data_IF_314130599809
#
_entry.id   IF_314130599809
#
_cell.length_a   1.000
_cell.length_b   1.000
_cell.length_c   1.000
_cell.angle_alpha   90.00
_cell.angle_beta   90.00
_cell.angle_gamma   90.00
#
_symmetry.space_group_name_H-M   'P 1'
#
loop_
_entity.id
_entity.type
_entity.pdbx_description
1 polymer ?
#
# COMPACT_ATOMS: atom_id res chain seq x y z
N UNK A 1 19.36 41.34 13.28
CA UNK A 1 20.08 41.52 12.23
C UNK A 1 19.62 39.84 12.35
N UNK A 2 19.55 39.28 10.68
CA UNK A 2 19.74 37.70 10.38
C UNK A 2 20.70 37.13 10.09
N UNK A 3 20.46 36.45 10.52
CA UNK A 3 22.42 35.30 10.81
C UNK A 3 22.18 35.20 9.38
N UNK A 4 23.53 35.31 8.77
CA UNK A 4 23.43 34.58 7.47
C UNK A 4 23.67 33.24 6.98
N UNK A 5 23.01 32.66 6.87
CA UNK A 5 23.27 31.08 6.86
C UNK A 5 24.52 30.68 6.00
N UNK A 6 25.29 29.87 5.94
CA UNK A 6 26.24 29.16 5.03
C UNK A 6 25.89 28.37 3.69
N UNK A 7 26.09 28.36 3.15
CA UNK A 7 25.73 27.57 1.69
C UNK A 7 25.59 26.14 2.18
N UNK A 8 26.14 25.71 2.45
CA UNK A 8 25.97 24.02 3.48
C UNK A 8 25.07 24.28 4.50
N UNK A 9 24.72 25.16 5.11
CA UNK A 9 23.40 25.08 6.50
C UNK A 9 22.18 24.97 5.79
N UNK A 10 22.26 25.72 4.70
CA UNK A 10 21.14 26.22 3.49
C UNK A 10 20.74 24.96 2.63
N UNK A 11 21.70 24.21 2.19
CA UNK A 11 21.87 22.75 1.90
C UNK A 11 21.06 21.62 2.58
N UNK A 12 21.67 21.63 3.71
CA UNK A 12 21.33 21.16 4.55
C UNK A 12 19.89 21.01 5.46
N UNK A 13 19.36 21.98 5.04
CA UNK A 13 18.21 22.76 5.66
C UNK A 13 17.44 22.02 4.45
N UNK A 14 17.50 22.75 3.01
CA UNK A 14 16.83 22.54 1.79
C UNK A 14 16.52 20.96 1.45
N UNK A 15 17.82 20.15 1.79
CA UNK A 15 17.69 18.41 1.58
C UNK A 15 16.61 18.22 3.09
N UNK A 16 16.67 18.69 3.97
CA UNK A 16 15.92 18.46 5.06
C UNK A 16 14.18 18.46 5.02
N UNK A 17 13.69 19.62 4.61
CA UNK A 17 12.83 20.50 5.21
C UNK A 17 11.70 20.77 3.94
N UNK A 18 11.21 19.17 3.19
CA UNK A 18 9.47 19.48 2.69
C UNK A 18 9.55 17.93 2.42
N UNK A 19 10.44 16.86 2.18
CA UNK A 19 9.96 15.36 1.55
C UNK A 19 10.14 14.41 3.15
N UNK A 20 11.66 14.58 3.42
CA UNK A 20 11.82 13.80 4.42
C UNK A 20 10.89 14.37 5.97
N UNK A 21 10.54 15.24 5.82
CA UNK A 21 9.62 15.75 7.09
C UNK A 21 8.37 14.86 6.79
N UNK A 22 7.52 14.30 5.81
CA UNK A 22 7.00 14.03 5.62
C UNK A 22 6.39 12.01 6.17
N UNK A 23 7.45 11.66 5.87
CA UNK A 23 8.03 10.33 5.89
C UNK A 23 8.50 9.65 7.56
N UNK A 24 8.10 8.63 8.00
CA UNK A 24 8.63 7.95 9.06
C UNK A 24 8.53 6.53 8.87
N UNK A 25 9.50 5.79 9.43
CA UNK A 25 9.43 4.30 9.47
C UNK A 25 8.24 3.77 10.29
N UNK A 26 7.18 2.67 9.54
CA UNK A 26 6.29 2.25 10.37
C UNK A 26 5.90 0.94 10.98
N UNK A 27 6.90 1.04 11.62
CA UNK A 27 7.14 -0.72 12.37
C UNK A 27 6.12 -0.89 13.05
N UNK A 28 5.08 -0.78 13.24
CA UNK A 28 3.44 -1.32 13.79
C UNK A 28 2.72 -1.47 12.37
N UNK A 29 2.75 -0.89 11.13
CA UNK A 29 2.74 -1.34 9.73
C UNK A 29 3.21 -2.74 9.30
N UNK A 30 4.66 -2.56 9.60
CA UNK A 30 5.77 -3.69 8.94
C UNK A 30 5.29 -5.05 10.12
N UNK A 31 5.31 -5.02 11.40
CA UNK A 31 4.61 -5.84 12.17
C UNK A 31 3.23 -7.11 11.98
N UNK A 32 2.28 -5.51 11.32
CA UNK A 32 1.29 -6.23 10.86
C UNK A 32 1.31 -6.67 10.00
N UNK A 33 2.03 -6.13 8.96
CA UNK A 33 1.83 -6.92 7.58
C UNK A 33 3.14 -8.70 7.47
N UNK A 34 3.96 -8.41 8.42
CA UNK A 34 4.26 -10.06 8.66
C UNK A 34 3.68 -10.69 9.01
N UNK A 35 2.61 -10.82 10.31
CA UNK A 35 1.74 -11.56 10.49
C UNK A 35 0.85 -11.51 9.60
N UNK A 36 0.17 -11.03 8.39
CA UNK A 36 -0.89 -10.80 7.35
C UNK A 36 0.10 -11.49 6.28
N UNK A 37 0.88 -11.32 5.80
CA UNK A 37 1.55 -12.26 5.04
C UNK A 37 1.55 -13.57 5.52
N UNK A 38 1.69 -13.98 6.72
CA UNK A 38 2.04 -15.42 7.07
C UNK A 38 0.55 -16.24 7.14
N UNK A 39 -0.48 -15.31 7.63
CA UNK A 39 -1.51 -15.73 7.90
C UNK A 39 -2.80 -16.30 6.57
N UNK A 40 -2.18 -15.33 5.68
CA UNK A 40 -3.07 -15.46 4.34
C UNK A 40 -1.90 -15.94 2.80
N UNK A 41 -0.73 -16.36 3.80
CA UNK A 41 0.58 -17.07 2.58
C UNK A 41 0.82 -16.62 1.46
N UNK A 42 0.96 -14.93 1.92
CA UNK A 42 1.12 -14.66 -0.13
C UNK A 42 2.61 -14.72 0.03
N UNK A 43 3.18 -15.45 -1.12
CA UNK A 43 4.26 -15.94 -1.43
C UNK A 43 5.11 -14.55 -1.89
N UNK A 44 4.80 -14.05 -2.60
CA UNK A 44 5.17 -12.83 -3.37
C UNK A 44 5.79 -11.67 -2.75
N UNK A 45 4.43 -11.89 -1.45
CA UNK A 45 5.22 -10.20 -0.75
C UNK A 45 6.33 -11.22 0.49
N UNK A 46 6.20 -11.97 0.79
CA UNK A 46 6.98 -12.83 2.00
C UNK A 46 8.13 -12.85 0.79
N UNK A 47 8.87 -12.84 -0.11
CA UNK A 47 9.90 -13.41 -1.05
C UNK A 47 10.35 -11.07 -1.41
N UNK A 48 9.49 -10.25 -1.28
CA UNK A 48 9.90 -9.16 -2.02
C UNK A 48 10.96 -8.44 -0.48
N UNK A 49 11.26 -7.88 -0.74
CA UNK A 49 12.12 -6.66 0.29
C UNK A 49 11.27 -5.74 0.31
N UNK A 50 10.67 -5.01 1.68
CA UNK A 50 9.51 -4.51 1.24
C UNK A 50 9.98 -3.56 2.25
N UNK A 51 10.02 -1.90 2.09
CA UNK A 51 10.05 -0.95 3.21
C UNK A 51 8.57 -0.73 3.55
N UNK A 52 8.32 0.01 4.97
CA UNK A 52 6.85 0.42 5.26
C UNK A 52 7.29 1.66 5.97
N UNK A 53 6.21 2.47 5.50
CA UNK A 53 6.46 4.17 6.06
C UNK A 53 5.10 4.63 6.51
N UNK A 54 4.99 5.74 7.60
CA UNK A 54 3.78 6.54 7.66
C UNK A 54 4.44 7.76 6.77
N UNK A 55 2.95 8.22 6.41
CA UNK A 55 2.99 9.30 5.30
C UNK A 55 2.09 10.33 6.31
N UNK A 56 2.83 11.32 6.93
CA UNK A 56 2.77 12.66 7.71
C UNK A 56 2.04 14.06 7.57
N UNK A 57 1.35 13.69 6.24
CA UNK A 57 0.78 15.03 5.94
C UNK A 57 -0.89 15.06 6.27
N UNK A 58 -1.47 16.49 6.34
CA UNK A 58 -2.30 17.18 6.88
C UNK A 58 -4.10 16.11 5.80
N UNK A 59 -3.06 15.98 4.52
CA UNK A 59 -4.00 15.68 3.86
C UNK A 59 -3.50 14.34 3.07
N UNK A 60 -4.13 13.55 2.40
CA UNK A 60 -3.49 12.49 2.00
C UNK A 60 -5.15 12.08 0.66
N UNK A 61 -4.89 11.41 -0.75
CA UNK A 61 -5.17 11.46 -1.40
C UNK A 61 -5.58 9.44 -1.89
N UNK A 62 -5.10 8.87 -0.29
CA UNK A 62 -4.65 7.68 -0.34
C UNK A 62 -4.92 7.02 1.09
N UNK A 63 -5.19 6.12 1.97
CA UNK A 63 -5.24 5.72 2.85
C UNK A 63 -4.07 4.87 2.81
N UNK A 64 -3.89 3.94 1.77
CA UNK A 64 -2.31 3.33 1.38
C UNK A 64 -1.85 2.95 0.21
N UNK A 65 -0.71 3.39 -0.07
CA UNK A 65 -0.17 2.93 -1.18
C UNK A 65 0.50 1.68 -1.40
N UNK A 66 0.90 1.11 -1.96
CA UNK A 66 2.32 0.14 -2.75
C UNK A 66 2.54 0.73 -3.69
N UNK A 67 3.71 0.82 -3.66
CA UNK A 67 4.26 1.26 -5.28
C UNK A 67 5.73 0.78 -4.85
N UNK A 68 6.06 0.17 -6.28
CA UNK A 68 7.73 -0.19 -6.78
C UNK A 68 8.69 0.78 -6.42
N UNK A 69 9.72 0.56 -5.88
CA UNK A 69 11.06 0.52 -6.06
C UNK A 69 11.49 0.48 -7.25
N UNK A 70 11.86 1.24 -8.53
CA UNK A 70 12.21 0.80 -9.60
C UNK A 70 13.53 1.43 -10.37
N UNK A 71 14.52 0.76 -10.67
CA UNK A 71 15.84 1.30 -11.53
C UNK A 71 16.60 1.85 -10.65
N UNK A 72 17.35 3.27 -10.83
CA UNK A 72 18.03 3.98 -9.13
C UNK A 72 17.43 3.82 -8.22
N UNK A 73 16.09 3.57 -8.35
CA UNK A 73 15.78 3.51 -6.39
C UNK A 73 16.16 1.80 -5.87
N UNK A 74 15.53 0.80 -6.65
CA UNK A 74 15.61 -0.34 -6.00
C UNK A 74 17.24 -0.47 -6.26
N UNK A 75 18.23 -0.13 -7.04
CA UNK A 75 19.93 0.18 -7.03
C UNK A 75 20.21 0.68 -5.22
N UNK A 76 19.27 1.57 -5.36
CA UNK A 76 20.12 2.46 -4.57
C UNK A 76 19.89 1.70 -3.14
N UNK A 77 18.83 1.47 -2.34
CA UNK A 77 17.87 1.10 -1.36
C UNK A 77 17.85 -0.20 -1.36
N UNK A 78 18.05 -1.18 -2.08
CA UNK A 78 17.65 -2.59 -2.53
C UNK A 78 15.89 -3.46 -2.15
N UNK A 79 15.17 -1.81 -1.96
CA UNK A 79 13.85 -2.72 -1.84
C UNK A 79 13.46 -2.63 -3.06
N UNK A 80 12.05 -3.46 -3.46
CA UNK A 80 11.41 -4.24 -4.11
C UNK A 80 10.43 -3.13 -4.21
N UNK A 81 9.69 -2.97 -3.17
CA UNK A 81 8.47 -1.79 -2.86
C UNK A 81 8.68 -1.23 -1.47
N UNK A 82 7.58 -0.13 -2.06
CA UNK A 82 7.48 0.69 -0.35
C UNK A 82 6.10 0.35 -0.31
N UNK A 83 5.35 0.27 1.03
CA UNK A 83 4.30 0.48 1.38
C UNK A 83 4.13 1.45 2.39
N UNK A 84 3.17 2.50 1.80
CA UNK A 84 2.78 4.53 2.31
C UNK A 84 1.20 3.83 3.41
N UNK A 85 1.40 3.86 4.28
CA UNK A 85 0.35 4.86 5.08
C UNK A 85 -0.18 5.46 5.48
N UNK A 86 -1.09 6.42 5.47
CA UNK A 86 -1.30 7.78 6.21
C UNK A 86 -1.47 7.57 7.69
N UNK A 87 -0.65 8.14 8.23
CA UNK A 87 -0.61 8.39 9.80
C UNK A 87 -1.78 8.80 10.21
N UNK A 88 -2.37 9.93 9.82
CA UNK A 88 -4.14 10.34 10.56
C UNK A 88 -4.93 9.47 10.07
N UNK A 89 -4.62 8.49 8.92
CA UNK A 89 -6.04 7.54 8.99
C UNK A 89 -5.67 6.52 9.93
N UNK A 90 -4.54 5.63 9.66
CA UNK A 90 -3.98 5.23 10.62
C UNK A 90 -4.50 5.22 12.04
N UNK A 91 -3.86 5.96 12.58
CA UNK A 91 -4.30 6.50 14.40
C UNK A 91 -6.11 6.42 14.81
N UNK A 92 -6.73 6.78 13.56
CA UNK A 92 -7.99 6.83 13.84
C UNK A 92 -8.99 5.57 13.50
N UNK A 93 -8.34 4.67 12.68
CA UNK A 93 -8.78 3.24 12.81
C UNK A 93 -8.95 2.40 13.55
N UNK A 94 -9.63 1.37 13.40
CA UNK A 94 -9.66 0.34 14.27
C UNK A 94 -8.64 -0.67 13.45
N UNK A 95 -8.55 -1.96 14.48
CA UNK A 95 -7.73 -2.77 14.47
C UNK A 95 -7.94 -3.44 13.02
N UNK A 96 -9.33 -4.00 12.94
CA UNK A 96 -9.79 -4.66 11.81
C UNK A 96 -9.77 -3.95 10.79
N UNK A 97 -9.78 -2.53 10.49
CA UNK A 97 -9.46 -1.32 9.60
C UNK A 97 -8.24 -1.50 9.10
N UNK A 98 -7.34 -1.14 10.08
CA UNK A 98 -5.68 -1.44 9.54
C UNK A 98 -5.55 -2.98 9.20
N UNK A 99 -6.02 -3.72 9.68
CA UNK A 99 -5.41 -4.98 9.34
C UNK A 99 -6.18 -5.24 7.65
N UNK A 100 -6.96 -4.66 7.16
CA UNK A 100 -7.80 -4.88 6.14
C UNK A 100 -7.26 -3.88 5.11
N UNK A 101 -7.02 -2.60 5.64
CA UNK A 101 -5.82 -2.08 4.67
C UNK A 101 -4.32 -2.33 4.19
N UNK A 102 -3.76 -2.90 5.57
CA UNK A 102 -2.53 -3.69 5.11
C UNK A 102 -2.59 -4.59 4.36
N UNK A 103 -3.41 -5.46 4.22
CA UNK A 103 -4.04 -7.00 3.41
C UNK A 103 -3.98 -6.28 2.01
N UNK A 104 -5.02 -5.36 2.06
CA UNK A 104 -5.12 -4.82 0.50
C UNK A 104 -4.14 -4.00 -0.26
N UNK A 105 -2.69 -3.77 0.80
CA UNK A 105 -2.02 -2.90 0.00
C UNK A 105 -0.83 -4.31 -0.26
N UNK A 106 -0.84 -5.61 0.88
CA UNK A 106 0.07 -6.45 0.04
C UNK A 106 -0.27 -7.10 -1.30
N UNK A 107 -1.74 -7.23 -1.17
CA UNK A 107 -1.80 -7.32 -2.25
C UNK A 107 -1.39 -7.35 -3.73
N UNK A 108 -1.37 -5.74 -3.81
CA UNK A 108 -0.91 -5.31 -4.93
C UNK A 108 0.93 -6.29 -4.95
N UNK A 109 0.98 -6.61 -4.30
CA UNK A 109 2.57 -7.27 -5.16
C UNK A 109 2.73 -8.50 -5.08
N UNK A 110 2.47 -8.04 -6.76
CA UNK A 110 3.05 -9.60 -7.78
C UNK A 110 4.30 -10.00 -8.30
N UNK A 111 4.55 -10.99 -8.15
CA UNK A 111 5.97 -11.88 -8.77
C UNK A 111 5.36 -11.99 -10.31
N UNK A 112 5.76 -11.73 -11.76
CA UNK A 112 5.76 -12.35 -12.67
C UNK A 112 6.77 -12.56 -13.30
N UNK A 113 6.73 -14.11 -13.78
CA UNK A 113 8.04 -14.92 -14.46
C UNK A 113 7.87 -14.54 -16.37
N UNK A 114 9.11 -14.41 -16.06
CA UNK A 114 8.96 -13.51 -18.00
C UNK A 114 8.97 -14.78 -18.60
N UNK A 115 8.83 -15.05 -20.01
CA UNK A 115 8.82 -16.53 -21.06
C UNK A 115 10.27 -16.68 -21.10
N UNK A 116 11.26 -15.73 -20.77
CA UNK A 116 12.43 -16.07 -20.53
C UNK A 116 13.28 -16.30 -19.14
N UNK A 117 12.37 -16.55 -17.92
CA UNK A 117 12.57 -17.03 -16.83
C UNK A 117 13.08 -15.48 -15.99
N UNK A 118 12.81 -14.60 -16.31
CA UNK A 118 13.58 -13.20 -15.38
C UNK A 118 11.99 -13.29 -15.00
N UNK A 119 12.63 -13.10 -13.26
CA UNK A 119 11.64 -12.65 -12.45
C UNK A 119 11.37 -10.87 -12.40
N UNK A 120 9.77 -10.62 -12.45
CA UNK A 120 9.92 -9.33 -12.76
C UNK A 120 8.45 -8.87 -12.19
N UNK A 121 9.23 -7.80 -10.74
CA UNK A 121 7.52 -7.25 -9.89
C UNK A 121 6.75 -6.38 -10.70
N UNK A 122 5.58 -6.52 -10.50
CA UNK A 122 4.48 -5.69 -10.61
C UNK A 122 3.65 -5.53 -9.69
N UNK A 123 2.72 -4.40 -9.79
CA UNK A 123 1.75 -3.51 -8.98
C UNK A 123 0.66 -4.22 -9.93
N UNK A 124 -0.09 -5.22 -9.47
CA UNK A 124 -1.51 -6.03 -9.54
C UNK A 124 -2.47 -4.96 -9.14
N UNK A 125 -3.43 -4.98 -10.19
CA UNK A 125 -4.95 -4.09 -10.25
C UNK A 125 -5.41 -4.59 -8.82
N UNK A 126 -6.26 -3.63 -8.77
CA UNK A 126 -7.69 -3.98 -7.94
C UNK A 126 -8.87 -5.07 -9.05
N UNK A 127 -9.46 -6.16 -8.48
CA UNK A 127 -10.46 -6.93 -9.29
C UNK A 127 -11.21 -6.11 -9.31
N UNK A 128 -12.13 -5.05 -8.69
CA UNK A 128 -13.22 -4.02 -8.84
C UNK A 128 -12.63 -2.77 -8.74
N UNK A 129 -12.87 -1.95 -10.05
CA UNK A 129 -13.15 -0.19 -9.82
C UNK A 129 -14.36 -0.04 -10.92
N UNK A 130 -15.11 0.40 -9.97
CA UNK A 130 -16.80 0.57 -10.09
C UNK A 130 -17.24 1.95 -10.02
N UNK A 131 -18.32 1.99 -10.39
CA UNK A 131 -18.75 3.40 -9.63
C UNK A 131 -20.42 3.01 -9.97
N UNK A 132 -20.69 3.47 -8.36
CA UNK A 132 -21.96 3.02 -7.54
C UNK A 132 -22.84 2.89 -8.43
N UNK A 133 -23.31 4.46 -9.23
CA UNK A 133 -24.56 4.56 -10.08
C UNK A 133 -24.60 3.31 -11.88
N UNK A 134 -23.52 3.11 -12.06
CA UNK A 134 -23.35 1.72 -13.25
C UNK A 134 -23.98 0.50 -12.25
N UNK A 135 -23.51 0.48 -11.38
CA UNK A 135 -23.47 -0.99 -10.58
C UNK A 135 -25.34 -1.03 -10.07
N UNK A 136 -25.81 0.51 -10.18
CA UNK A 136 -27.45 0.26 -9.20
C UNK A 136 -27.88 0.28 -10.40
N UNK A 137 -27.70 0.92 -12.15
CA UNK A 137 -28.43 0.89 -13.47
C UNK A 137 -27.86 -0.50 -13.49
N UNK A 138 -27.10 -1.61 -13.93
CA UNK A 138 -26.41 -2.63 -14.32
C UNK A 138 -26.90 -3.55 -13.66
N UNK A 139 -26.68 -3.56 -12.14
CA UNK A 139 -26.48 -4.69 -11.57
C UNK A 139 -24.82 -4.78 -11.65
N UNK A 140 -24.67 -6.16 -11.52
CA UNK A 140 -23.02 -6.87 -11.17
C UNK A 140 -23.12 -7.64 -12.81
N UNK A 141 -22.74 -6.47 -13.60
CA UNK A 141 -22.24 -6.40 -15.20
C UNK A 141 -21.37 -7.47 -15.50
N UNK A 142 -19.74 -7.47 -14.87
CA UNK A 142 -18.82 -7.71 -15.00
C UNK A 142 -18.25 -9.22 -14.01
N UNK A 143 -17.62 -10.30 -14.40
CA UNK A 143 -17.03 -11.51 -13.80
C UNK A 143 -16.76 -11.22 -12.38
N UNK A 144 -15.50 -9.81 -12.39
CA UNK A 144 -15.45 -9.63 -10.80
C UNK A 144 -16.56 -9.43 -9.93
N UNK A 145 -17.51 -8.72 -10.81
CA UNK A 145 -18.76 -7.86 -9.87
C UNK A 145 -19.54 -9.09 -9.00
N UNK A 146 -19.99 -10.07 -10.44
CA UNK A 146 -20.93 -11.37 -10.09
C UNK A 146 -20.13 -12.01 -8.77
N UNK A 147 -18.71 -12.28 -8.35
CA UNK A 147 -17.76 -12.72 -8.09
C UNK A 147 -18.38 -11.92 -6.43
N UNK A 148 -17.96 -10.59 -6.69
CA UNK A 148 -18.28 -9.99 -4.98
C UNK A 148 -19.60 -9.95 -4.89
N UNK A 149 -20.76 -9.69 -5.54
CA UNK A 149 -21.92 -10.15 -5.06
C UNK A 149 -22.27 -11.90 -4.25
N UNK A 150 -21.61 -12.63 -4.80
CA UNK A 150 -21.46 -13.89 -4.47
C UNK A 150 -21.19 -13.86 -3.07
N UNK A 151 -19.78 -13.59 -3.08
CA UNK A 151 -18.81 -13.36 -1.65
C UNK A 151 -19.82 -12.60 -0.63
N UNK A 152 -20.76 -11.41 -0.65
CA UNK A 152 -21.37 -10.78 -0.54
C UNK A 152 -22.51 -11.42 0.68
N UNK A 153 -23.11 -12.03 -0.53
CA UNK A 153 -24.44 -12.93 -0.38
C UNK A 153 -23.51 -14.29 0.88
N UNK A 154 -22.71 -14.55 0.58
CA UNK A 154 -22.27 -15.82 1.76
C UNK A 154 -22.05 -14.95 3.12
N UNK A 155 -21.30 -14.20 3.31
CA UNK A 155 -21.49 -13.79 4.28
C UNK A 155 -22.49 -12.78 5.06
N UNK A 156 -22.97 -12.66 4.41
CA UNK A 156 -24.59 -12.25 5.03
C UNK A 156 -25.03 -13.64 5.34
N UNK A 157 -25.40 -14.39 4.73
CA UNK A 157 -25.85 -16.23 5.59
C UNK A 157 -25.03 -16.38 6.58
N UNK A 158 -23.65 -16.40 6.33
CA UNK A 158 -23.00 -16.38 8.04
C UNK A 158 -23.39 -15.94 8.91
N UNK A 159 -23.83 -14.54 8.88
CA UNK A 159 -24.56 -13.76 9.58
C UNK A 159 -26.04 -14.19 10.56
N UNK A 160 -26.49 -14.86 9.44
CA UNK A 160 -27.97 -15.15 9.85
C UNK A 160 -27.88 -16.43 10.82
N UNK A 161 -26.76 -17.20 10.67
CA UNK A 161 -26.72 -18.70 11.92
C UNK A 161 -25.86 -18.18 12.80
#
# INVERSE_FOLDING_TARGET
MAKEMTLEEVVEEAISSKETEKYVDAPEVEALAKKLIKKFQLSDAEEAVIKFLFYKAEKSSFFGKCSRATGKWSYLTGYDYVIEVWKPFWDRSSDQTREALVYHELLHIQKQVTSTGKVKWVVRKHDVEEFLDVVREYGPWSTNLQSLEEIFYENMKGIAD
#
